data_IF_401795581098
#
_entry.id   IF_401795581098
#
_cell.length_a   1.000
_cell.length_b   1.000
_cell.length_c   1.000
_cell.angle_alpha   90.00
_cell.angle_beta   90.00
_cell.angle_gamma   90.00
#
_symmetry.space_group_name_H-M   'P 1'
#
loop_
_entity.id
_entity.type
_entity.pdbx_description
1 polymer ?
#
# COMPACT_ATOMS: atom_id res chain seq x y z
N UNK A 1 -20.78 29.64 12.65
CA UNK A 1 -19.23 29.34 11.55
C UNK A 1 -19.07 28.84 10.31
N UNK A 2 -19.97 29.89 8.99
CA UNK A 2 -20.00 29.61 7.67
C UNK A 2 -18.65 28.62 7.43
N UNK A 3 -18.65 27.16 7.09
CA UNK A 3 -17.33 26.68 6.46
C UNK A 3 -17.64 26.46 5.11
N UNK A 4 -16.88 26.72 4.47
CA UNK A 4 -16.48 27.11 2.71
C UNK A 4 -15.94 25.26 2.34
N UNK A 5 -17.44 24.80 1.99
CA UNK A 5 -17.60 23.42 1.19
C UNK A 5 -16.78 23.37 -0.18
N UNK A 6 -15.49 22.51 -0.29
CA UNK A 6 -15.16 22.49 -1.96
C UNK A 6 -15.54 20.85 -1.60
N UNK A 7 -16.14 20.71 -3.30
CA UNK A 7 -16.35 19.03 -3.30
C UNK A 7 -15.36 18.73 -4.66
N UNK A 8 -14.55 17.90 -4.32
CA UNK A 8 -13.84 17.13 -5.87
C UNK A 8 -14.81 16.44 -6.19
N UNK A 9 -15.10 16.24 -7.82
CA UNK A 9 -15.29 15.24 -8.66
C UNK A 9 -14.56 14.51 -9.37
N UNK A 10 -15.32 13.37 -9.66
CA UNK A 10 -14.06 12.71 -10.39
C UNK A 10 -14.20 13.00 -12.21
N UNK A 11 -14.87 13.67 -12.42
CA UNK A 11 -14.95 14.35 -13.51
C UNK A 11 -14.16 15.46 -14.05
N UNK A 12 -13.33 15.99 -12.68
CA UNK A 12 -12.31 17.23 -12.73
C UNK A 12 -11.17 16.43 -12.78
N UNK A 13 -11.03 14.94 -12.87
CA UNK A 13 -9.84 14.35 -13.25
C UNK A 13 -9.72 13.65 -14.34
N UNK A 14 -9.11 13.79 -15.58
CA UNK A 14 -8.55 13.46 -16.37
C UNK A 14 -7.12 12.43 -16.27
N UNK A 15 -7.54 11.15 -16.50
CA UNK A 15 -6.38 10.57 -16.56
C UNK A 15 -5.99 10.00 -17.40
N UNK A 16 -4.27 10.05 -17.12
CA UNK A 16 -3.78 9.92 -18.83
C UNK A 16 -2.90 9.00 -18.91
N UNK A 17 -2.15 8.30 -17.69
CA UNK A 17 -1.14 7.46 -17.44
C UNK A 17 -1.09 6.59 -16.42
N UNK A 18 -0.97 5.19 -16.09
CA UNK A 18 -1.60 3.86 -15.12
C UNK A 18 0.01 3.39 -15.06
N UNK A 19 0.55 3.28 -14.49
CA UNK A 19 1.77 1.71 -14.46
C UNK A 19 2.49 1.70 -13.15
N UNK A 20 3.54 0.97 -13.17
CA UNK A 20 4.25 0.46 -12.24
C UNK A 20 5.23 1.58 -11.62
N UNK A 21 4.99 2.67 -12.62
CA UNK A 21 6.12 3.84 -12.08
C UNK A 21 5.58 5.27 -11.22
N UNK A 22 4.00 4.78 -11.76
CA UNK A 22 3.07 5.91 -11.12
C UNK A 22 1.83 6.62 -11.39
N UNK A 23 1.26 7.85 -11.73
CA UNK A 23 -0.01 8.03 -12.44
C UNK A 23 0.56 9.59 -12.78
N UNK A 24 -0.26 9.58 -14.18
CA UNK A 24 -0.18 10.90 -14.96
C UNK A 24 -1.82 11.07 -14.58
N UNK A 25 -2.21 12.62 -14.75
CA UNK A 25 -2.92 13.06 -14.82
C UNK A 25 -3.49 14.17 -14.97
N UNK A 26 -4.58 15.04 -15.14
CA UNK A 26 -4.78 16.57 -15.78
C UNK A 26 -5.39 16.72 -14.68
N UNK A 27 -5.56 17.46 -13.32
CA UNK A 27 -6.46 18.16 -12.46
C UNK A 27 -6.63 20.05 -12.67
N UNK A 28 -7.54 20.63 -12.65
CA UNK A 28 -7.24 21.95 -13.04
C UNK A 28 -6.53 22.78 -14.60
N UNK A 29 -5.28 23.14 -14.44
CA UNK A 29 -4.40 23.76 -15.08
C UNK A 29 -3.10 22.81 -14.39
N UNK A 30 -3.39 22.02 -13.97
CA UNK A 30 -2.13 20.83 -13.55
C UNK A 30 -1.68 19.65 -14.03
N UNK A 31 -1.19 19.75 -14.77
CA UNK A 31 -0.30 17.79 -15.77
C UNK A 31 0.71 17.12 -14.51
N UNK A 32 0.36 16.45 -13.58
CA UNK A 32 0.53 16.14 -12.77
C UNK A 32 1.26 14.37 -12.70
N UNK A 33 2.72 14.41 -12.76
CA UNK A 33 3.35 13.03 -12.39
C UNK A 33 3.61 12.59 -11.11
N UNK A 34 2.70 11.75 -10.79
CA UNK A 34 2.51 11.60 -9.19
C UNK A 34 3.53 9.90 -9.06
N UNK A 35 4.32 10.06 -8.34
CA UNK A 35 5.70 8.54 -8.37
C UNK A 35 4.57 7.81 -7.42
N UNK A 36 3.58 7.89 -6.28
CA UNK A 36 2.81 7.42 -6.00
C UNK A 36 2.06 6.00 -6.10
N UNK A 37 1.99 5.25 -6.23
CA UNK A 37 1.40 3.39 -7.06
C UNK A 37 -0.11 3.68 -6.41
N UNK A 38 -1.47 3.95 -7.11
CA UNK A 38 -2.38 3.15 -7.44
C UNK A 38 -3.42 4.66 -7.45
N UNK A 39 -4.44 4.11 -7.86
CA UNK A 39 -5.62 5.17 -8.34
C UNK A 39 -6.70 6.10 -6.86
N UNK A 40 -6.48 5.46 -5.98
CA UNK A 40 -6.59 6.39 -4.43
C UNK A 40 -5.22 7.54 -4.44
N UNK A 41 -4.28 7.20 -4.48
CA UNK A 41 -3.22 8.42 -4.61
C UNK A 41 -4.07 9.36 -5.64
N UNK A 42 -4.21 9.65 -6.57
CA UNK A 42 -4.87 10.73 -6.98
C UNK A 42 -5.80 11.98 -6.23
N UNK A 43 -6.60 11.28 -5.72
CA UNK A 43 -7.47 11.60 -4.93
C UNK A 43 -6.73 12.59 -3.66
N UNK A 44 -5.95 11.66 -3.32
CA UNK A 44 -4.86 12.20 -1.93
C UNK A 44 -3.69 13.36 -2.92
N UNK A 45 -3.74 13.14 -3.53
CA UNK A 45 -3.15 14.15 -4.70
C UNK A 45 -3.70 15.96 -4.92
N UNK A 46 -4.79 15.44 -5.68
CA UNK A 46 -6.03 16.05 -6.06
C UNK A 46 -6.19 17.16 -4.90
N UNK A 47 -6.71 16.64 -3.57
CA UNK A 47 -6.99 17.08 -1.54
C UNK A 47 -5.39 17.85 -1.57
N UNK A 48 -4.70 17.73 -1.43
CA UNK A 48 -3.30 17.87 -0.82
C UNK A 48 -2.88 19.34 -2.12
N UNK A 49 -3.30 19.12 -3.38
CA UNK A 49 -3.48 20.46 -4.19
C UNK A 49 -4.29 21.78 -3.69
N UNK A 50 -5.43 21.24 -3.50
CA UNK A 50 -6.36 22.05 -3.31
C UNK A 50 -6.48 22.25 -1.95
N UNK A 51 -5.87 22.39 -1.06
CA UNK A 51 -5.36 22.35 0.61
C UNK A 51 -3.92 23.65 0.68
N UNK A 52 -3.03 22.97 -0.58
CA UNK A 52 -1.95 23.73 -0.75
C UNK A 52 -2.72 25.43 -1.15
N UNK A 53 -3.59 25.34 -2.39
CA UNK A 53 -4.30 26.45 -3.04
C UNK A 53 -4.76 27.56 -2.13
N UNK A 54 -5.32 26.91 -0.87
CA UNK A 54 -6.10 27.34 0.00
C UNK A 54 -5.13 28.55 1.10
N UNK A 55 -3.96 27.85 1.54
CA UNK A 55 -2.90 28.13 2.49
C UNK A 55 -1.94 28.93 1.66
N UNK A 56 -1.57 28.54 0.67
CA UNK A 56 -0.69 29.76 -0.06
C UNK A 56 -1.34 30.31 -0.87
N UNK A 57 -1.45 31.67 -0.74
CA UNK A 57 -1.84 32.81 -1.71
C UNK A 57 -0.91 32.97 -2.84
N UNK A 58 -1.07 32.56 -4.23
CA UNK A 58 -0.34 32.23 -5.52
C UNK A 58 0.57 31.59 -5.83
N UNK A 59 -0.11 30.43 -5.78
CA UNK A 59 0.42 29.25 -5.68
C UNK A 59 1.62 28.53 -6.73
N UNK A 60 3.12 28.43 -7.59
CA UNK A 60 3.64 28.50 -8.58
C UNK A 60 3.20 27.13 -8.87
N UNK A 61 2.20 26.86 -10.11
CA UNK A 61 2.14 25.32 -11.02
C UNK A 61 3.24 24.60 -10.95
N UNK A 62 4.71 25.37 -11.21
CA UNK A 62 6.09 24.25 -11.42
C UNK A 62 6.44 23.79 -9.93
N UNK A 63 6.43 24.91 -8.77
CA UNK A 63 6.86 24.42 -7.54
C UNK A 63 5.53 23.16 -7.10
N UNK A 64 4.27 23.69 -7.59
CA UNK A 64 3.63 22.21 -7.03
C UNK A 64 4.32 20.63 -7.85
N UNK A 65 3.85 21.16 -9.32
CA UNK A 65 5.08 19.93 -10.28
C UNK A 65 6.07 19.11 -9.53
N UNK A 66 6.87 20.13 -8.81
CA UNK A 66 8.07 19.66 -8.66
C UNK A 66 8.05 19.15 -7.47
N UNK A 67 7.30 19.81 -6.21
CA UNK A 67 6.95 18.59 -5.12
C UNK A 67 6.33 17.62 -5.38
N UNK A 68 5.62 17.48 -6.48
CA UNK A 68 4.57 16.12 -6.32
C UNK A 68 5.72 14.64 -7.09
N UNK A 69 6.72 15.62 -7.97
CA UNK A 69 7.16 14.45 -8.30
C UNK A 69 8.47 13.84 -7.86
N UNK A 70 8.86 14.75 -7.11
CA UNK A 70 9.68 14.31 -6.07
C UNK A 70 8.97 13.78 -4.73
N UNK A 71 7.99 13.71 -4.75
CA UNK A 71 6.94 12.43 -3.59
C UNK A 71 7.15 11.62 -3.07
N UNK A 72 7.88 10.86 -2.34
CA UNK A 72 7.74 9.59 -2.00
C UNK A 72 7.24 8.90 -0.46
N UNK A 73 6.85 8.20 -0.13
CA UNK A 73 6.21 7.97 1.22
C UNK A 73 6.23 6.43 0.80
N UNK A 74 7.12 6.11 2.20
CA UNK A 74 7.34 4.99 2.49
C UNK A 74 6.50 3.78 2.88
N UNK A 75 5.90 2.16 2.52
CA UNK A 75 5.08 1.59 2.87
C UNK A 75 3.55 2.04 2.46
N UNK A 76 3.96 2.23 0.85
CA UNK A 76 2.52 3.02 -0.22
C UNK A 76 3.11 2.20 -1.39
N UNK A 77 2.83 1.09 -1.26
CA UNK A 77 2.77 0.21 -2.45
C UNK A 77 4.31 0.39 -3.01
N UNK A 78 5.19 0.42 -2.07
CA UNK A 78 6.53 0.30 -2.40
C UNK A 78 7.07 -0.46 -3.00
N UNK A 79 8.02 -0.71 -3.95
CA UNK A 79 8.65 -2.10 -4.57
C UNK A 79 9.79 -1.93 -3.65
N UNK A 80 9.89 -3.09 -2.97
CA UNK A 80 11.36 -3.10 -2.55
C UNK A 80 12.57 -4.08 -3.21
N UNK A 81 12.02 -4.54 -4.01
CA UNK A 81 13.54 -4.60 -4.93
C UNK A 81 13.53 -4.84 -6.71
N UNK A 82 13.99 -5.32 -7.67
CA UNK A 82 13.64 -5.55 -8.74
C UNK A 82 12.64 -6.57 -8.97
N UNK A 83 12.78 -7.40 -8.03
CA UNK A 83 11.65 -8.51 -8.62
C UNK A 83 10.30 -7.76 -8.06
N UNK A 84 8.87 -8.29 -8.18
CA UNK A 84 7.87 -7.59 -8.14
C UNK A 84 7.13 -7.85 -6.73
N UNK A 85 8.38 -7.55 -5.69
CA UNK A 85 7.82 -7.69 -4.05
C UNK A 85 7.38 -6.21 -3.64
N UNK A 86 6.37 -5.95 -3.21
CA UNK A 86 5.69 -4.66 -2.46
C UNK A 86 5.60 -4.79 -1.42
N UNK A 87 5.67 -3.67 -0.75
CA UNK A 87 5.52 -3.30 1.26
C UNK A 87 4.50 -2.12 1.33
N UNK A 88 3.03 -2.51 1.75
CA UNK A 88 2.23 -1.78 1.95
C UNK A 88 1.42 -1.32 3.42
N UNK A 89 1.57 -0.48 3.66
CA UNK A 89 0.46 -0.23 5.48
C UNK A 89 -0.43 -0.27 5.53
N UNK A 90 -1.30 -0.63 4.72
CA UNK A 90 -2.91 -0.36 4.65
C UNK A 90 -3.22 -1.61 5.51
N UNK A 91 -4.19 -1.42 6.17
CA UNK A 91 -4.55 -2.51 7.43
C UNK A 91 -5.67 -2.14 7.70
N UNK A 92 -6.76 -1.83 6.98
CA UNK A 92 -8.20 -1.07 6.65
C UNK A 92 -8.59 -2.06 5.46
N UNK A 93 -9.94 -2.64 5.10
CA UNK A 93 -10.49 -3.09 4.11
C UNK A 93 -10.17 -2.21 2.75
N UNK A 94 -10.88 -1.16 3.05
CA UNK A 94 -10.81 -0.13 1.67
C UNK A 94 -9.04 -0.14 1.36
N UNK A 95 -7.98 0.02 1.66
CA UNK A 95 -6.69 0.39 2.05
C UNK A 95 -6.51 -0.76 1.21
N UNK A 96 -6.70 -2.60 2.27
CA UNK A 96 -6.06 -3.42 1.13
C UNK A 96 -6.74 -3.73 -0.32
N UNK A 97 -8.09 -3.62 -0.22
CA UNK A 97 -8.81 -3.59 -1.59
C UNK A 97 -7.71 -2.48 -2.28
N UNK A 98 -7.95 -1.55 -2.25
CA UNK A 98 -7.20 -0.30 -3.32
C UNK A 98 -5.22 -0.74 -3.64
N UNK A 99 -4.86 -1.33 -2.73
CA UNK A 99 -3.56 -1.90 -2.48
C UNK A 99 -3.55 -3.22 -3.79
N UNK A 100 -5.00 -4.02 -3.29
CA UNK A 100 -4.56 -5.56 -4.03
C UNK A 100 -5.41 -5.02 -5.47
N UNK A 101 -6.01 -4.30 -5.91
CA UNK A 101 -6.60 -3.34 -7.29
C UNK A 101 -5.33 -3.41 -7.77
N UNK A 102 -4.47 -2.69 -7.24
CA UNK A 102 -3.18 -1.50 -8.21
C UNK A 102 -2.48 -2.99 -8.47
N UNK A 103 -2.07 -3.91 -8.00
CA UNK A 103 -0.92 -4.56 -7.89
C UNK A 103 -1.23 -5.73 -9.00
N UNK A 104 -3.17 -6.05 -8.66
CA UNK A 104 -3.58 -6.87 -9.49
C UNK A 104 -3.24 -6.14 -11.36
N UNK A 105 -3.74 -5.25 -11.17
CA UNK A 105 -3.72 -4.35 -12.70
C UNK A 105 -2.36 -4.26 -13.27
N UNK A 106 -1.35 -3.95 -12.49
CA UNK A 106 -0.22 -4.17 -12.98
C UNK A 106 0.57 -5.48 -13.26
N UNK A 107 0.09 -6.83 -12.42
CA UNK A 107 0.62 -8.01 -13.04
C UNK A 107 -0.77 -9.14 -13.11
N UNK A 108 -1.60 -8.67 -14.27
CA UNK A 108 -2.70 -9.39 -14.75
C UNK A 108 -2.81 -11.09 -14.27
N UNK A 109 -1.39 -11.49 -14.77
CA UNK A 109 -1.04 -12.76 -14.97
C UNK A 109 -0.62 -13.63 -13.98
N UNK A 110 -0.34 -13.00 -12.80
CA UNK A 110 0.35 -13.23 -11.66
C UNK A 110 -0.40 -13.25 -9.97
N UNK A 111 -0.02 -14.52 -10.02
CA UNK A 111 -1.28 -14.63 -8.66
C UNK A 111 -0.60 -13.81 -7.39
N UNK A 112 -1.04 -13.56 -6.45
CA UNK A 112 -0.60 -13.12 -5.10
C UNK A 112 -0.63 -13.84 -3.94
N UNK A 113 1.01 -13.65 -3.52
CA UNK A 113 1.74 -14.18 -2.21
C UNK A 113 1.81 -13.29 -1.30
N UNK A 114 1.00 -13.59 -0.27
CA UNK A 114 1.14 -12.45 1.46
C UNK A 114 1.76 -12.74 2.37
N UNK A 115 2.59 -12.11 2.85
CA UNK A 115 2.67 -11.58 4.51
C UNK A 115 2.17 -10.62 5.05
N UNK A 116 1.41 -11.05 6.00
CA UNK A 116 0.23 -10.30 6.46
C UNK A 116 0.50 -10.10 8.21
N UNK A 117 0.07 -9.30 8.40
CA UNK A 117 -0.03 -9.17 9.87
C UNK A 117 -1.10 -8.25 10.20
N UNK A 118 -1.79 -8.10 11.41
CA UNK A 118 -2.36 -6.91 11.65
C UNK A 118 -2.95 -6.87 13.34
N UNK A 119 -3.43 -5.39 13.48
CA UNK A 119 -3.54 -5.17 14.74
C UNK A 119 -4.87 -5.78 15.09
N UNK A 120 -5.39 -6.32 16.32
CA UNK A 120 -6.67 -6.74 16.55
C UNK A 120 -7.87 -5.93 16.59
N UNK A 121 -7.72 -4.98 16.29
CA UNK A 121 -8.81 -3.72 16.30
C UNK A 121 -9.59 -3.36 15.00
N UNK A 122 -9.14 -4.19 14.13
CA UNK A 122 -10.02 -3.83 12.62
C UNK A 122 -10.99 -5.26 12.64
N UNK A 123 -11.87 -4.71 11.63
CA UNK A 123 -12.85 -6.01 11.48
C UNK A 123 -12.44 -7.03 10.13
N UNK A 124 -11.91 -8.01 11.00
CA UNK A 124 -11.19 -9.54 10.33
C UNK A 124 -12.32 -9.96 9.37
N UNK A 125 -13.71 -9.79 9.65
CA UNK A 125 -14.75 -10.73 8.52
C UNK A 125 -14.65 -10.46 7.14
N UNK A 126 -14.25 -8.96 6.69
CA UNK A 126 -14.47 -8.21 5.80
C UNK A 126 -13.28 -8.30 4.76
N UNK A 127 -12.02 -7.96 5.99
CA UNK A 127 -10.33 -8.09 5.39
C UNK A 127 -10.58 -10.23 4.85
N UNK A 128 -10.87 -10.55 5.68
CA UNK A 128 -10.56 -12.21 5.53
C UNK A 128 -11.29 -12.36 4.73
N UNK A 129 -12.58 -12.27 4.21
CA UNK A 129 -13.27 -12.54 2.68
C UNK A 129 -12.36 -11.78 1.96
N UNK A 130 -11.90 -10.68 1.83
CA UNK A 130 -11.19 -9.92 0.79
C UNK A 130 -9.78 -10.78 0.21
N UNK A 131 -8.60 -11.27 1.61
CA UNK A 131 -7.67 -11.63 1.64
C UNK A 131 -8.27 -13.57 0.56
N UNK A 132 -9.48 -14.27 1.01
CA UNK A 132 -9.44 -15.67 0.46
C UNK A 132 -9.46 -14.85 -0.92
N UNK A 133 -10.52 -14.15 -1.50
CA UNK A 133 -10.60 -14.05 -2.73
C UNK A 133 -9.40 -13.46 -3.86
N UNK A 134 -8.60 -13.01 -2.92
CA UNK A 134 -7.59 -12.23 -4.20
C UNK A 134 -5.49 -13.13 -4.05
N UNK A 135 -5.74 -13.52 -2.32
CA UNK A 135 -4.65 -14.24 -2.50
C UNK A 135 -4.46 -15.19 -2.77
N UNK A 136 -3.33 -16.42 -3.41
CA UNK A 136 -3.27 -17.96 -3.84
C UNK A 136 -2.70 -18.69 -2.09
N UNK A 137 -1.29 -17.70 -1.36
CA UNK A 137 -1.37 -18.40 -0.23
C UNK A 137 -0.96 -16.99 0.88
N UNK A 138 -1.00 -17.21 1.83
CA UNK A 138 -1.20 -16.07 3.23
C UNK A 138 -0.23 -16.92 3.61
N UNK A 139 0.98 -16.29 4.27
CA UNK A 139 1.78 -15.95 5.38
C UNK A 139 1.83 -15.47 6.42
N UNK A 140 1.33 -15.67 7.26
CA UNK A 140 1.59 -14.63 8.77
C UNK A 140 2.29 -14.87 9.90
N UNK A 141 2.59 -14.12 10.62
CA UNK A 141 3.67 -13.67 11.62
C UNK A 141 3.13 -12.58 12.23
N UNK A 142 3.93 -12.32 13.56
CA UNK A 142 3.86 -11.77 14.30
C UNK A 142 5.13 -10.71 14.60
N UNK A 143 4.61 -9.32 14.91
CA UNK A 143 6.37 -8.19 15.05
C UNK A 143 6.38 -8.28 16.42
N UNK A 144 8.01 -8.27 16.37
CA UNK A 144 8.82 -8.23 17.70
C UNK A 144 8.56 -7.58 18.93
N UNK A 145 7.41 -6.73 18.61
CA UNK A 145 6.96 -6.33 20.29
C UNK A 145 5.57 -6.45 20.46
N UNK A 146 4.95 -7.49 19.92
CA UNK A 146 3.48 -7.48 20.15
C UNK A 146 2.32 -6.77 19.79
N UNK A 147 2.46 -5.93 19.03
CA UNK A 147 1.55 -4.94 18.88
C UNK A 147 0.43 -5.72 18.54
N UNK A 148 1.13 -6.64 17.49
CA UNK A 148 -0.22 -7.22 16.33
C UNK A 148 -0.90 -8.50 16.95
N UNK A 149 -1.61 -9.24 16.11
CA UNK A 149 -2.69 -10.24 16.67
C UNK A 149 -1.49 -11.07 16.84
N UNK A 150 -1.50 -12.09 17.44
CA UNK A 150 -0.80 -13.07 17.65
C UNK A 150 -0.92 -14.16 16.62
N UNK A 151 0.17 -14.89 15.95
CA UNK A 151 -0.19 -15.90 15.15
C UNK A 151 -1.04 -17.16 15.26
N UNK A 152 -1.63 -17.69 16.49
CA UNK A 152 -2.48 -18.37 17.11
C UNK A 152 -3.64 -17.80 16.62
N UNK A 153 -3.68 -16.48 17.28
CA UNK A 153 -5.19 -15.52 17.29
C UNK A 153 -5.49 -15.33 15.49
N UNK A 154 -4.22 -15.58 14.73
CA UNK A 154 -4.83 -14.73 13.35
C UNK A 154 -5.17 -16.11 12.69
N UNK A 155 -4.33 -17.24 12.86
CA UNK A 155 -5.08 -18.23 12.22
C UNK A 155 -6.13 -18.95 12.60
N UNK A 156 -6.69 -19.04 13.91
CA UNK A 156 -8.10 -19.40 14.12
C UNK A 156 -8.87 -18.63 13.01
N UNK A 157 -8.59 -17.08 13.13
CA UNK A 157 -9.62 -16.54 11.87
C UNK A 157 -9.44 -16.96 10.43
N UNK A 158 -8.59 -17.34 10.12
CA UNK A 158 -8.02 -17.58 8.80
C UNK A 158 -8.50 -19.10 8.60
N UNK A 159 -8.49 -19.49 9.70
CA UNK A 159 -9.04 -21.36 9.43
C UNK A 159 -10.84 -21.09 9.13
N UNK A 160 -11.01 -20.59 10.35
CA UNK A 160 -12.65 -20.03 10.18
C UNK A 160 -12.83 -20.08 9.13
N UNK A 161 -12.43 -19.35 7.78
CA UNK A 161 -12.87 -18.76 6.60
C UNK A 161 -12.17 -19.98 5.72
N UNK A 162 -11.44 -20.93 5.77
CA UNK A 162 -10.91 -21.91 5.18
C UNK A 162 -9.59 -21.06 3.82
N UNK A 163 -9.39 -20.10 4.70
CA UNK A 163 -8.00 -19.44 3.68
C UNK A 163 -6.59 -20.40 4.23
N UNK A 164 -5.83 -20.74 3.05
CA UNK A 164 -4.89 -21.39 2.85
C UNK A 164 -3.70 -20.29 3.61
N UNK A 165 -2.98 -21.19 4.48
CA UNK A 165 -2.36 -19.87 5.60
C UNK A 165 -0.51 -20.92 5.78
N UNK A 166 0.01 -19.80 6.21
CA UNK A 166 1.50 -20.29 6.46
C UNK A 166 1.56 -19.82 8.12
N UNK A 167 2.18 -20.18 8.98
CA UNK A 167 2.43 -19.78 10.20
C UNK A 167 3.80 -19.47 10.73
N UNK A 168 4.28 -18.27 10.70
CA UNK A 168 5.85 -18.54 10.78
C UNK A 168 6.14 -17.79 11.93
N UNK A 169 7.29 -17.71 12.71
CA UNK A 169 7.94 -17.38 13.90
C UNK A 169 8.36 -15.70 14.06
N UNK A 170 8.63 -15.25 13.03
CA UNK A 170 9.06 -13.60 12.96
C UNK A 170 8.43 -13.26 11.76
N UNK A 171 8.51 -11.85 11.30
CA UNK A 171 8.71 -11.09 9.96
C UNK A 171 9.87 -11.19 9.25
N UNK A 172 11.11 -11.33 9.53
CA UNK A 172 12.28 -11.88 9.33
C UNK A 172 11.93 -13.43 8.51
N UNK A 173 11.67 -14.28 9.18
CA UNK A 173 11.30 -15.34 9.06
C UNK A 173 10.20 -15.40 7.53
N UNK A 174 9.17 -14.72 7.84
CA UNK A 174 8.03 -14.03 6.45
C UNK A 174 8.74 -13.60 5.47
N UNK A 175 9.55 -12.28 5.34
CA UNK A 175 10.53 -12.10 4.29
C UNK A 175 11.02 -12.94 3.41
N UNK A 176 11.85 -13.80 4.22
CA UNK A 176 12.83 -15.21 3.38
C UNK A 176 11.83 -15.81 2.32
N UNK A 177 10.69 -15.93 3.08
CA UNK A 177 9.72 -17.22 1.79
C UNK A 177 9.27 -15.95 1.16
N UNK A 178 8.82 -14.88 1.36
CA UNK A 178 8.38 -14.08 0.00
C UNK A 178 9.68 -13.35 -0.51
N UNK A 179 10.88 -13.13 -0.48
CA UNK A 179 12.53 -13.26 -1.07
C UNK A 179 12.55 -14.66 -2.80
N UNK A 180 11.67 -15.59 -1.64
CA UNK A 180 12.10 -16.40 -2.48
C UNK A 180 11.11 -17.18 -3.17
N UNK A 181 9.68 -16.58 -3.44
CA UNK A 181 8.83 -17.33 -4.29
C UNK A 181 9.23 -17.14 -6.04
N UNK A 182 8.47 -17.75 -6.62
CA UNK A 182 8.51 -17.92 -8.28
C UNK A 182 8.10 -16.69 -8.79
N UNK A 183 8.89 -15.49 -8.86
CA UNK A 183 8.59 -14.03 -9.54
C UNK A 183 7.81 -14.02 -10.76
N UNK A 184 7.81 -15.40 -11.49
CA UNK A 184 7.00 -15.79 -13.09
C UNK A 184 6.18 -15.89 -12.66
N UNK A 185 5.69 -16.63 -11.43
CA UNK A 185 3.86 -16.63 -11.65
C UNK A 185 3.44 -15.83 -9.98
N UNK A 186 4.15 -15.24 -9.50
CA UNK A 186 3.79 -14.79 -8.16
C UNK A 186 4.34 -13.36 -8.12
N UNK A 187 3.24 -12.55 -7.41
CA UNK A 187 3.65 -11.26 -6.70
C UNK A 187 3.68 -11.13 -5.38
N UNK A 188 4.66 -11.15 -4.71
CA UNK A 188 5.15 -10.57 -3.51
C UNK A 188 4.23 -9.60 -2.50
N UNK A 189 3.17 -9.79 -1.55
CA UNK A 189 2.83 -8.29 -1.42
C UNK A 189 3.30 -8.80 0.55
N UNK A 190 3.66 -7.67 1.08
CA UNK A 190 4.31 -7.75 2.43
C UNK A 190 3.01 -6.50 3.04
N UNK A 191 1.85 -6.55 3.70
CA UNK A 191 1.12 -6.16 3.93
C UNK A 191 0.22 -5.94 5.45
N UNK A 192 -0.38 -4.72 5.97
CA UNK A 192 -1.35 -5.09 6.89
C UNK A 192 -1.09 -4.22 8.70
N UNK A 193 0.22 -3.59 8.10
CA UNK A 193 0.47 -2.59 9.50
C UNK A 193 2.15 -2.21 9.96
N UNK A 194 1.92 -1.03 9.64
CA UNK A 194 3.18 -0.22 9.94
C UNK A 194 4.46 -0.55 11.15
N UNK A 195 3.71 -1.21 11.95
CA UNK A 195 4.89 -1.85 13.23
C UNK A 195 5.73 -2.59 12.62
N UNK A 196 5.08 -3.43 11.48
CA UNK A 196 6.22 -3.98 11.04
C UNK A 196 7.54 -3.58 10.05
N UNK A 197 7.34 -2.18 9.52
CA UNK A 197 8.09 -1.77 8.69
C UNK A 197 9.27 -1.72 8.98
N UNK A 198 10.07 -1.70 10.26
CA UNK A 198 11.71 -1.94 10.29
C UNK A 198 12.18 -3.03 10.13
N UNK A 199 11.25 -3.62 10.49
CA UNK A 199 11.34 -5.72 10.38
C UNK A 199 11.90 -5.45 8.79
N UNK A 200 10.89 -4.81 8.07
CA UNK A 200 10.66 -5.07 6.69
C UNK A 200 12.04 -4.86 5.66
N UNK A 201 12.32 -3.27 6.43
CA UNK A 201 12.90 -2.59 5.64
C UNK A 201 14.65 -3.05 6.05
N UNK A 202 15.17 -3.65 6.77
CA UNK A 202 15.87 -4.48 7.41
C UNK A 202 16.62 -5.73 6.51
N UNK A 203 15.04 -6.60 6.36
CA UNK A 203 15.55 -7.74 5.52
C UNK A 203 16.05 -7.03 3.95
N UNK A 204 15.40 -5.95 3.45
CA UNK A 204 15.60 -5.51 2.34
C UNK A 204 16.99 -4.47 2.14
N UNK A 205 17.62 -4.70 3.15
CA UNK A 205 19.00 -3.82 3.35
C UNK A 205 18.32 -2.08 3.30
N UNK A 206 17.95 -2.12 3.64
CA UNK A 206 17.44 -0.42 3.58
C UNK A 206 16.56 0.18 5.20
N UNK A 207 17.17 1.10 5.39
CA UNK A 207 17.09 1.69 6.30
C UNK A 207 15.72 2.53 6.64
N UNK A 208 14.40 2.09 7.82
CA UNK A 208 12.87 2.85 7.55
C UNK A 208 13.75 4.47 7.74
N UNK A 209 14.31 4.65 9.04
CA UNK A 209 14.61 6.20 9.51
C UNK A 209 15.39 7.21 9.08
N UNK A 210 16.29 6.58 7.53
CA UNK A 210 16.57 7.69 6.16
C UNK A 210 15.31 7.78 5.49
N UNK A 211 14.41 7.39 5.32
CA UNK A 211 13.49 8.23 4.07
C UNK A 211 12.45 8.77 4.55
N UNK A 212 12.88 9.68 5.37
CA UNK A 212 12.26 11.08 5.90
C UNK A 212 13.12 12.04 5.74
N UNK A 213 14.58 12.25 4.73
CA UNK A 213 14.83 13.42 5.07
C UNK A 213 14.69 13.83 3.51
#
# INVERSE_FOLDING_TARGET
>A
KNAVLTIIKNSDIELLSFDNQGTSFKYKNYTINLPLRGKHQILNCVLAINLAEIIINDIDQDKVNKAIINTSWSGRIEKLTKNDIYFDVAHNYDGIKAMINTVKSNHPQKKLFGLFCIKGDKNMNSISDLIRESFHQIIICQDKNKYLLSVNKLSKILDKKSINHLSVSSVKEGVNIIKNINVKEYVGLIFGSHYIAKEVYNEFGKDFDTTYN
#
